data_IF_376715169720
#
_entry.id   IF_376715169720
#
_cell.length_a   1.000
_cell.length_b   1.000
_cell.length_c   1.000
_cell.angle_alpha   90.00
_cell.angle_beta   90.00
_cell.angle_gamma   90.00
#
_symmetry.space_group_name_H-M   'P 1'
#
loop_
_entity.id
_entity.type
_entity.pdbx_description
1 polymer ?
#
# COMPACT_ATOMS: atom_id res chain seq x y z
N UNK A 1 -1.04 16.76 1.43
CA UNK A 1 -0.39 15.53 0.58
C UNK A 1 0.83 14.87 1.19
N UNK A 2 0.14 13.64 1.66
CA UNK A 2 1.45 12.95 2.61
C UNK A 2 2.09 12.06 1.89
N UNK A 3 3.32 11.72 2.30
CA UNK A 3 4.72 10.90 1.38
C UNK A 3 5.05 10.06 2.46
N UNK A 4 5.45 8.32 1.69
CA UNK A 4 6.02 7.65 2.41
C UNK A 4 6.96 6.92 1.70
N UNK A 5 8.32 6.85 2.45
CA UNK A 5 8.78 5.70 1.39
C UNK A 5 9.31 4.49 2.68
N UNK A 6 9.48 3.87 1.24
CA UNK A 6 10.23 2.30 2.47
C UNK A 6 11.04 1.59 1.65
N UNK A 7 12.44 0.96 1.88
CA UNK A 7 13.08 0.34 1.23
C UNK A 7 13.07 -1.27 1.85
N UNK A 8 11.99 -2.15 1.12
CA UNK A 8 11.73 -3.18 1.73
C UNK A 8 12.95 -4.31 1.74
N UNK A 9 12.96 -4.78 2.87
CA UNK A 9 14.28 -5.42 2.94
C UNK A 9 14.60 -6.79 1.92
N UNK A 10 15.70 -6.93 1.04
CA UNK A 10 15.52 -8.12 -0.04
C UNK A 10 14.82 -7.36 -0.87
N UNK A 11 13.68 -6.67 -1.03
CA UNK A 11 12.87 -6.20 -2.00
C UNK A 11 13.30 -5.15 -2.24
N UNK A 12 12.19 -4.21 -2.63
CA UNK A 12 12.65 -2.85 -3.96
C UNK A 12 11.88 -1.53 -2.93
N UNK A 13 12.01 -0.67 -3.73
CA UNK A 13 11.41 0.65 -2.76
C UNK A 13 10.33 0.88 -3.06
N UNK A 14 9.19 1.26 -2.17
CA UNK A 14 8.05 1.21 -2.34
C UNK A 14 7.72 3.22 -1.84
N UNK A 15 7.06 3.82 -2.48
CA UNK A 15 6.06 4.75 -1.84
C UNK A 15 4.99 5.22 -2.33
N UNK A 16 4.29 5.71 -1.27
CA UNK A 16 2.86 6.30 -1.24
C UNK A 16 2.56 7.51 -1.33
N UNK A 17 1.96 7.74 -1.70
CA UNK A 17 0.97 9.43 -1.78
C UNK A 17 -0.46 8.98 -1.59
N UNK A 18 -0.49 9.75 -0.36
CA UNK A 18 -2.12 9.72 -0.26
C UNK A 18 -2.74 11.31 0.73
N UNK A 19 -3.81 11.39 0.87
CA UNK A 19 -4.61 12.48 1.61
C UNK A 19 -5.31 11.33 2.53
N UNK A 20 -5.55 12.47 3.97
CA UNK A 20 -6.30 11.95 4.98
C UNK A 20 -7.46 13.35 4.90
N UNK A 21 -8.72 12.56 4.77
CA UNK A 21 -9.96 13.42 4.67
C UNK A 21 -10.56 12.77 5.93
N UNK A 22 -11.29 13.48 6.54
CA UNK A 22 -12.70 13.23 7.50
C UNK A 22 -11.76 11.80 8.15
N UNK A 23 -10.96 11.76 9.01
CA UNK A 23 -9.87 10.54 9.47
C UNK A 23 -9.47 9.33 8.69
N UNK A 24 -9.87 9.33 6.83
CA UNK A 24 -10.28 8.41 6.32
C UNK A 24 -8.71 8.88 5.20
N UNK A 25 -8.47 7.14 4.64
CA UNK A 25 -7.78 7.57 3.74
C UNK A 25 -8.10 7.83 2.31
N UNK A 26 -7.79 8.77 1.27
CA UNK A 26 -7.99 9.65 0.41
C UNK A 26 -7.03 9.55 -1.10
N UNK A 27 -6.99 9.08 -2.01
CA UNK A 27 -6.11 9.37 -3.54
C UNK A 27 -4.86 8.86 -3.37
N UNK A 28 -5.14 7.64 -2.59
CA UNK A 28 -4.03 6.70 -2.43
C UNK A 28 -3.21 6.31 -3.69
N UNK A 29 -2.16 6.22 -3.63
CA UNK A 29 -1.61 6.41 -5.02
C UNK A 29 0.07 5.38 -4.48
N UNK A 30 0.64 4.34 -4.47
CA UNK A 30 1.25 3.39 -4.27
C UNK A 30 1.99 3.20 -5.63
N UNK A 31 3.56 3.69 -5.33
CA UNK A 31 4.41 3.73 -6.98
C UNK A 31 5.85 3.38 -6.42
N UNK A 32 7.41 2.77 -6.84
CA UNK A 32 7.79 2.08 -6.80
C UNK A 32 8.22 1.36 -7.55
N UNK A 33 9.97 0.80 -7.41
CA UNK A 33 10.53 -0.13 -8.52
C UNK A 33 10.30 -1.59 -8.22
N UNK A 34 8.88 -1.61 -7.61
CA UNK A 34 8.64 -2.93 -7.89
C UNK A 34 7.36 -3.24 -8.88
N UNK A 35 7.44 -4.86 -9.18
CA UNK A 35 6.40 -5.30 -10.23
C UNK A 35 5.24 -5.99 -10.06
N UNK A 36 4.20 -6.01 -10.29
CA UNK A 36 3.04 -6.84 -10.05
C UNK A 36 2.52 -7.36 -11.58
N UNK A 37 1.60 -8.38 -11.24
CA UNK A 37 1.52 -9.15 -12.16
C UNK A 37 0.13 -9.64 -12.63
N UNK A 38 -1.19 -9.54 -12.60
CA UNK A 38 -1.76 -8.52 -13.71
C UNK A 38 -1.08 -6.93 -13.30
N UNK A 39 -0.91 -6.34 -13.82
CA UNK A 39 -0.40 -4.85 -13.61
C UNK A 39 -1.88 -4.23 -13.15
N UNK A 40 -2.70 -4.51 -13.11
CA UNK A 40 -4.42 -3.90 -12.17
C UNK A 40 -4.30 -4.56 -10.51
N UNK A 41 -3.16 -5.43 -10.47
CA UNK A 41 -3.39 -5.47 -9.44
C UNK A 41 -3.03 -4.06 -8.43
N UNK A 42 -2.17 -3.53 -8.85
CA UNK A 42 -2.61 -1.84 -8.21
C UNK A 42 -3.25 -1.16 -7.95
N UNK A 43 -4.13 -1.12 -9.13
CA UNK A 43 -5.28 -0.39 -8.77
C UNK A 43 -6.24 -0.98 -7.73
N UNK A 44 -6.36 -2.52 -8.08
CA UNK A 44 -6.81 -3.27 -6.52
C UNK A 44 -6.22 -2.86 -5.18
N UNK A 45 -5.12 -2.83 -4.69
CA UNK A 45 -3.80 -2.27 -3.68
C UNK A 45 -4.62 -0.78 -3.61
N UNK A 46 -4.61 0.64 -4.49
CA UNK A 46 -4.71 1.48 -4.39
C UNK A 46 -6.28 1.34 -3.81
N UNK A 47 -7.01 0.49 -3.86
CA UNK A 47 -8.59 0.86 -3.95
C UNK A 47 -8.92 -0.07 -2.40
N UNK A 48 -8.45 -0.85 -2.27
CA UNK A 48 -8.20 -1.68 -1.10
C UNK A 48 -8.36 -0.39 -0.36
N UNK A 49 -7.08 0.06 0.17
CA UNK A 49 -6.43 1.47 1.11
C UNK A 49 -7.04 2.84 1.12
N UNK A 50 -7.93 3.08 0.10
CA UNK A 50 -8.72 4.16 0.40
C UNK A 50 -10.07 4.01 0.97
N UNK A 51 -10.60 4.97 2.04
CA UNK A 51 -11.56 4.79 2.60
C UNK A 51 -11.18 4.08 4.03
N UNK A 52 -9.73 3.65 4.34
CA UNK A 52 -9.76 2.71 5.61
C UNK A 52 -9.11 4.40 6.74
N UNK A 53 -9.43 3.61 7.95
CA UNK A 53 -9.39 4.77 8.45
C UNK A 53 -7.50 5.22 9.25
N UNK A 54 -7.34 6.39 9.43
CA UNK A 54 -5.87 6.63 9.32
C UNK A 54 -5.36 6.19 10.23
N UNK A 55 -6.08 5.97 11.54
CA UNK A 55 -5.56 5.14 12.83
C UNK A 55 -5.49 3.78 12.23
N UNK A 56 -5.32 3.02 11.36
CA UNK A 56 -5.45 1.85 11.12
C UNK A 56 -4.24 1.50 11.55
N UNK A 57 -3.89 -0.07 12.24
CA UNK A 57 -3.20 -1.28 12.37
C UNK A 57 -2.31 -1.28 11.42
N UNK A 58 -0.81 -1.67 11.69
CA UNK A 58 -0.25 -2.74 10.39
C UNK A 58 -0.86 -3.89 10.04
N UNK A 59 -1.36 -4.55 10.94
CA UNK A 59 -1.97 -5.66 11.02
C UNK A 59 -3.74 -5.43 9.40
N UNK A 60 -3.94 -4.45 10.42
CA UNK A 60 -5.49 -4.24 9.18
C UNK A 60 -4.69 -3.80 8.06
N UNK A 61 -4.21 -2.80 7.78
CA UNK A 61 -3.45 -2.38 6.58
C UNK A 61 -3.04 -4.11 5.61
N UNK A 62 -2.00 -4.38 5.66
CA UNK A 62 -1.69 -5.75 5.65
C UNK A 62 -2.81 -6.45 5.32
N UNK A 63 -3.90 -6.94 6.35
CA UNK A 63 -5.76 -7.59 5.82
C UNK A 63 -5.80 -6.87 4.54
N UNK A 64 -6.12 -5.64 4.47
CA UNK A 64 -6.77 -5.04 3.51
C UNK A 64 -6.35 -5.57 1.80
N UNK A 65 -4.55 -5.42 1.95
CA UNK A 65 -3.80 -5.20 0.89
C UNK A 65 -3.88 -7.11 0.35
N UNK A 66 -3.88 -8.06 1.68
CA UNK A 66 -3.68 -9.38 1.34
C UNK A 66 -5.38 -9.75 0.46
N UNK A 67 -6.23 -8.75 1.08
CA UNK A 67 -7.56 -9.51 0.55
C UNK A 67 -7.74 -8.79 -0.82
N UNK A 68 -7.23 -8.17 -1.33
CA UNK A 68 -7.11 -7.14 -2.91
C UNK A 68 -6.58 -8.04 -4.14
N UNK A 69 -5.46 -8.85 -3.07
CA UNK A 69 -4.65 -9.79 -3.99
C UNK A 69 -4.92 -10.93 -4.41
N UNK A 70 -5.32 -11.14 -5.48
CA UNK A 70 -5.74 -12.68 -6.05
C UNK A 70 -4.82 -13.72 -6.08
N UNK A 71 -5.31 -15.16 -6.11
CA UNK A 71 -4.25 -16.50 -5.81
C UNK A 71 -3.60 -16.00 -7.05
N UNK A 72 -3.51 -15.37 -8.12
CA UNK A 72 -2.62 -15.45 -9.49
C UNK A 72 -1.88 -14.34 -9.38
N UNK A 73 -1.84 -13.82 -8.66
CA UNK A 73 -0.85 -12.54 -8.53
C UNK A 73 0.51 -12.82 -8.34
N UNK A 74 1.59 -12.23 -8.86
CA UNK A 74 2.71 -12.39 -9.13
C UNK A 74 3.12 -10.81 -8.26
N UNK A 75 4.29 -10.94 -7.43
CA UNK A 75 4.49 -9.79 -6.63
C UNK A 75 5.93 -9.69 -6.45
N UNK A 76 6.78 -8.88 -6.94
CA UNK A 76 8.08 -8.72 -7.44
C UNK A 76 8.81 -7.73 -6.65
N UNK A 77 9.21 -7.86 -5.35
CA UNK A 77 10.11 -6.83 -4.66
C UNK A 77 9.23 -6.08 -3.93
N UNK A 78 8.21 -6.47 -3.87
CA UNK A 78 6.83 -5.67 -2.93
C UNK A 78 6.09 -6.98 -2.05
N UNK A 79 5.69 -6.31 -0.93
CA UNK A 79 5.00 -7.24 0.19
C UNK A 79 3.86 -6.73 0.48
N UNK A 80 2.56 -7.40 0.82
CA UNK A 80 2.02 -6.48 2.03
C UNK A 80 1.96 -5.99 3.35
N UNK A 81 3.25 -6.42 4.20
CA UNK A 81 3.79 -6.33 5.37
C UNK A 81 4.43 -4.82 4.99
N UNK A 82 4.98 -4.80 4.10
CA UNK A 82 5.64 -4.07 3.17
C UNK A 82 5.02 -2.32 2.91
N UNK A 83 3.89 -2.68 2.20
CA UNK A 83 3.11 -1.73 2.08
C UNK A 83 2.51 -1.42 3.07
N UNK A 84 1.93 -2.19 4.29
CA UNK A 84 1.84 -1.18 5.30
C UNK A 84 2.50 -0.72 6.01
N UNK A 85 3.79 -1.08 6.37
CA UNK A 85 5.23 -0.23 6.79
C UNK A 85 4.76 1.08 5.86
N UNK A 86 4.75 1.19 5.02
CA UNK A 86 5.08 2.68 3.98
C UNK A 86 3.56 3.63 4.24
N UNK A 87 2.72 2.72 4.08
CA UNK A 87 1.49 3.45 4.41
C UNK A 87 1.61 4.16 5.57
N UNK A 88 2.16 3.56 7.51
CA UNK A 88 2.16 4.03 8.03
C UNK A 88 3.35 5.56 7.92
N UNK A 89 4.29 5.42 7.60
CA UNK A 89 5.12 6.00 7.31
C UNK A 89 4.60 7.71 6.66
N UNK A 90 3.95 7.25 5.77
CA UNK A 90 2.93 8.45 5.21
C UNK A 90 1.90 8.83 6.19
N UNK A 91 1.63 8.37 7.14
CA UNK A 91 0.76 8.91 8.51
C UNK A 91 1.61 9.36 9.67
N UNK A 92 3.18 9.40 9.64
CA UNK A 92 3.62 9.72 10.81
C UNK A 92 3.88 11.20 10.85
#
# INVERSE_FOLDING_TARGET
MRHGEYKIPEGKLVVIDLQVVEARLHNVQLSGDFFLEPPETLDAINAALNGLPHNATSTQLEQAVQAAIGADVTMYGITAAGIAVVVQRALA
#
